data_IF_269880572787
#
_entry.id   IF_269880572787
#
_cell.length_a   1.000
_cell.length_b   1.000
_cell.length_c   1.000
_cell.angle_alpha   90.00
_cell.angle_beta   90.00
_cell.angle_gamma   90.00
#
_symmetry.space_group_name_H-M   'P 1'
#
loop_
_entity.id
_entity.type
_entity.pdbx_description
1 polymer ?
#
# COMPACT_ATOMS: atom_id res chain seq x y z
N UNK A 1 13.37 18.94 -14.63
CA UNK A 1 12.30 18.15 -14.96
C UNK A 1 11.31 17.14 -14.12
N UNK A 2 10.28 17.22 -14.80
CA UNK A 2 8.88 16.86 -13.67
C UNK A 2 7.82 18.22 -13.82
N UNK A 3 7.11 18.43 -15.22
CA UNK A 3 6.40 19.25 -14.86
C UNK A 3 5.25 18.81 -14.95
N UNK A 4 4.23 19.81 -13.96
CA UNK A 4 3.10 19.60 -13.49
C UNK A 4 1.91 21.06 -14.50
N UNK A 5 0.67 20.63 -14.79
CA UNK A 5 0.18 21.52 -15.53
C UNK A 5 -1.15 21.77 -14.76
N UNK A 6 -1.49 23.16 -14.00
CA UNK A 6 -2.61 23.06 -13.47
C UNK A 6 -4.02 24.25 -14.35
N UNK A 7 -5.22 24.33 -14.52
CA UNK A 7 -6.38 25.57 -14.85
C UNK A 7 -7.02 25.73 -13.65
N UNK A 8 -6.73 27.22 -13.50
CA UNK A 8 -7.49 27.86 -12.32
C UNK A 8 -8.52 27.94 -12.87
N UNK A 9 -9.83 28.53 -11.94
CA UNK A 9 -11.01 29.03 -12.14
C UNK A 9 -11.32 29.76 -13.31
N UNK A 10 -10.40 31.01 -13.52
CA UNK A 10 -10.50 32.09 -14.04
C UNK A 10 -10.00 30.88 -15.98
N UNK A 11 -9.82 30.30 -15.88
CA UNK A 11 -9.35 29.67 -16.81
C UNK A 11 -7.87 29.67 -16.77
N UNK A 12 -7.26 30.40 -16.55
CA UNK A 12 -5.39 30.77 -16.72
C UNK A 12 -4.73 29.04 -16.67
N UNK A 13 -3.82 28.88 -17.60
CA UNK A 13 -2.96 27.70 -16.99
C UNK A 13 -2.04 28.29 -16.78
N UNK A 14 -1.03 27.37 -15.91
CA UNK A 14 -0.51 27.32 -15.17
C UNK A 14 1.06 26.00 -15.90
N UNK A 15 2.36 26.26 -15.94
CA UNK A 15 3.33 25.05 -16.20
C UNK A 15 4.04 25.18 -14.74
N UNK A 16 4.31 24.41 -14.12
CA UNK A 16 5.11 24.17 -12.55
C UNK A 16 6.09 23.26 -13.14
N UNK A 17 7.47 23.68 -13.05
CA UNK A 17 8.40 22.87 -13.63
C UNK A 17 9.76 22.96 -12.60
N UNK A 18 10.70 22.29 -12.69
CA UNK A 18 12.14 22.58 -12.20
C UNK A 18 12.70 21.52 -11.72
N UNK A 19 13.67 21.66 -10.65
CA UNK A 19 14.11 20.10 -10.66
C UNK A 19 15.88 20.93 -9.40
N UNK A 20 15.80 20.40 -8.13
CA UNK A 20 16.37 20.94 -7.17
C UNK A 20 15.88 22.15 -6.56
N UNK A 21 15.35 22.95 -8.10
CA UNK A 21 14.48 23.92 -7.46
C UNK A 21 13.24 24.35 -7.91
N UNK A 22 11.98 25.20 -7.90
CA UNK A 22 10.66 24.96 -9.22
C UNK A 22 10.36 26.30 -9.25
N UNK A 23 10.09 26.57 -10.52
CA UNK A 23 9.41 27.35 -11.12
C UNK A 23 8.10 27.46 -11.94
N UNK A 24 7.29 28.79 -12.10
CA UNK A 24 5.96 28.80 -12.55
C UNK A 24 6.06 29.50 -13.87
N UNK A 25 5.52 29.31 -15.11
CA UNK A 25 5.04 30.25 -16.19
C UNK A 25 3.46 30.06 -16.18
N UNK A 26 3.00 30.73 -16.83
CA UNK A 26 1.57 31.22 -17.48
C UNK A 26 1.73 30.74 -18.83
N UNK A 27 0.60 30.26 -18.94
CA UNK A 27 0.34 29.71 -20.82
C UNK A 27 -0.67 30.57 -21.37
N UNK A 28 -0.45 30.24 -22.59
CA UNK A 28 -1.30 31.13 -23.31
C UNK A 28 -2.22 30.00 -23.57
N UNK A 29 -3.58 30.60 -24.57
CA UNK A 29 -4.44 29.84 -24.56
C UNK A 29 -4.33 28.24 -25.53
N UNK A 30 -3.65 28.16 -26.21
CA UNK A 30 -3.11 26.64 -26.80
C UNK A 30 -1.65 26.69 -26.89
N UNK A 31 -1.26 26.66 -25.23
CA UNK A 31 -0.11 25.76 -24.40
C UNK A 31 0.89 25.98 -25.07
N UNK A 32 1.28 26.12 -25.84
CA UNK A 32 2.79 26.32 -26.27
C UNK A 32 3.67 27.06 -26.04
N UNK A 33 3.34 28.83 -25.61
CA UNK A 33 4.10 30.08 -25.34
C UNK A 33 3.67 30.06 -24.03
N UNK A 34 4.30 30.95 -23.38
CA UNK A 34 4.27 31.50 -22.14
C UNK A 34 3.89 32.98 -22.30
N UNK A 35 3.25 33.79 -21.38
CA UNK A 35 2.65 34.89 -21.14
C UNK A 35 3.62 35.33 -19.92
N UNK A 36 3.65 37.16 -20.28
CA UNK A 36 4.73 37.62 -19.16
C UNK A 36 3.94 37.61 -18.46
N UNK A 37 4.99 37.14 -16.95
CA UNK A 37 4.46 36.61 -15.71
C UNK A 37 4.67 37.81 -14.91
N UNK A 38 4.08 39.04 -14.85
CA UNK A 38 4.58 40.36 -14.55
C UNK A 38 4.09 40.14 -12.76
N UNK A 39 6.05 40.28 -12.51
CA UNK A 39 6.79 39.40 -11.19
C UNK A 39 7.95 40.25 -11.19
N UNK A 40 7.93 40.65 -10.14
CA UNK A 40 9.29 41.78 -9.31
C UNK A 40 10.54 40.88 -8.54
N UNK A 41 10.67 39.48 -8.85
CA UNK A 41 11.29 38.20 -8.40
C UNK A 41 12.23 37.83 -9.77
N UNK A 42 13.20 37.65 -9.35
CA UNK A 42 14.04 36.80 -10.55
C UNK A 42 13.51 35.15 -10.59
N UNK A 43 13.44 34.57 -11.43
CA UNK A 43 13.23 33.13 -11.97
C UNK A 43 14.96 32.83 -12.17
N UNK A 44 14.83 31.44 -12.04
CA UNK A 44 15.61 30.49 -12.66
C UNK A 44 16.21 31.06 -14.32
N UNK A 45 17.32 31.58 -14.21
CA UNK A 45 17.96 31.91 -15.14
C UNK A 45 17.11 33.45 -15.87
N UNK A 46 17.41 33.88 -16.72
CA UNK A 46 17.54 35.44 -17.73
C UNK A 46 15.91 35.85 -18.00
N UNK A 47 15.14 34.97 -17.77
CA UNK A 47 14.07 34.85 -18.11
C UNK A 47 12.81 35.66 -16.82
N UNK A 48 12.89 35.83 -16.37
CA UNK A 48 12.46 36.56 -15.09
C UNK A 48 11.29 37.50 -15.66
N UNK A 49 10.85 37.81 -17.03
CA UNK A 49 9.96 38.03 -17.74
C UNK A 49 8.67 36.77 -17.30
N UNK A 50 9.17 36.01 -17.80
CA UNK A 50 8.22 34.66 -17.84
C UNK A 50 7.81 33.59 -16.63
N UNK A 51 9.15 33.95 -16.07
CA UNK A 51 8.82 32.31 -15.21
C UNK A 51 9.32 33.21 -13.69
N UNK A 52 8.74 32.72 -12.41
CA UNK A 52 8.94 32.85 -11.17
C UNK A 52 9.16 31.61 -10.42
N UNK A 53 10.39 32.19 -9.86
CA UNK A 53 10.52 30.96 -8.84
C UNK A 53 9.68 30.51 -7.62
N UNK A 54 9.27 29.72 -7.14
CA UNK A 54 8.42 28.96 -6.37
C UNK A 54 9.14 28.01 -5.46
N UNK A 55 10.20 27.87 -5.29
CA UNK A 55 10.87 27.06 -4.56
C UNK A 55 10.43 27.51 -3.09
N UNK A 56 9.70 26.14 -2.01
CA UNK A 56 8.93 26.67 -0.81
C UNK A 56 10.46 26.96 -0.19
N UNK A 57 10.29 27.94 0.86
CA UNK A 57 11.23 28.04 1.75
C UNK A 57 10.80 27.92 3.04
N UNK A 58 10.82 27.66 3.90
CA UNK A 58 12.41 26.68 3.85
C UNK A 58 12.13 25.40 3.74
N UNK A 59 12.66 24.44 2.83
CA UNK A 59 12.52 23.05 2.50
C UNK A 59 14.00 22.53 2.14
N UNK A 60 13.47 20.92 1.76
CA UNK A 60 14.14 19.99 1.09
C UNK A 60 14.03 19.61 -0.15
N UNK A 61 13.43 20.71 -1.21
CA UNK A 61 12.50 20.35 -2.43
C UNK A 61 13.64 19.52 -3.22
N UNK A 62 12.91 18.96 -3.81
CA UNK A 62 14.07 17.95 -4.54
C UNK A 62 13.47 17.68 -6.13
N UNK A 63 11.97 17.47 -6.18
CA UNK A 63 11.71 16.94 -7.42
C UNK A 63 10.09 16.77 -7.03
N UNK A 64 9.16 16.58 -8.76
CA UNK A 64 7.81 15.98 -8.69
C UNK A 64 7.07 16.61 -8.54
N UNK A 65 7.34 18.56 -8.71
CA UNK A 65 5.96 19.15 -8.56
C UNK A 65 4.55 18.59 -8.26
N UNK A 66 3.96 18.56 -7.49
CA UNK A 66 2.06 18.86 -8.47
C UNK A 66 1.55 19.96 -7.26
N UNK A 67 0.61 19.97 -7.90
CA UNK A 67 -0.17 21.35 -7.65
C UNK A 67 -1.96 21.07 -7.87
N UNK A 68 -2.64 21.60 -7.10
CA UNK A 68 -4.19 21.15 -7.13
C UNK A 68 -4.91 22.77 -5.95
N UNK A 69 -5.87 22.96 -6.68
CA UNK A 69 -6.46 23.82 -6.19
C UNK A 69 -7.58 23.41 -5.06
N UNK A 70 -7.85 23.33 -3.45
CA UNK A 70 -9.09 23.15 -2.60
C UNK A 70 -9.32 23.92 -2.06
N UNK A 71 -10.83 24.48 -2.04
CA UNK A 71 -11.35 25.68 -1.15
C UNK A 71 -10.82 26.93 -0.93
N UNK A 72 -10.57 27.33 -2.17
CA UNK A 72 -9.65 28.63 -2.22
C UNK A 72 -8.34 28.62 -2.41
N UNK A 73 -7.70 27.48 -1.57
CA UNK A 73 -6.42 27.26 -1.20
C UNK A 73 -5.46 26.76 -2.02
N UNK A 74 -3.86 26.93 -2.91
CA UNK A 74 -3.43 26.30 -3.52
C UNK A 74 -2.55 25.27 -2.75
N UNK A 75 -2.52 24.14 -3.37
CA UNK A 75 -1.34 23.33 -2.73
C UNK A 75 -0.63 22.93 -3.89
N UNK A 76 0.65 23.19 -3.39
CA UNK A 76 2.14 22.29 -4.12
C UNK A 76 2.62 21.45 -2.98
N UNK A 77 2.52 19.89 -3.72
CA UNK A 77 3.66 19.10 -3.05
C UNK A 77 4.78 19.06 -3.90
N UNK A 78 5.84 18.13 -3.07
CA UNK A 78 7.20 17.96 -3.88
C UNK A 78 7.78 16.34 -2.83
N UNK A 79 8.70 15.62 -3.76
CA UNK A 79 9.24 14.98 -2.85
C UNK A 79 10.63 15.40 -2.13
N UNK A 80 11.36 15.09 -1.57
CA UNK A 80 12.40 15.63 -0.86
C UNK A 80 13.72 14.33 -1.00
N UNK A 81 14.84 14.51 -0.63
CA UNK A 81 15.64 13.68 -1.19
C UNK A 81 15.91 12.72 -2.77
N UNK A 82 16.89 11.92 -2.90
CA UNK A 82 16.66 11.61 -4.43
C UNK A 82 15.84 10.08 -4.15
N UNK A 83 15.48 10.11 -5.08
CA UNK A 83 14.76 9.01 -5.42
C UNK A 83 14.88 7.58 -4.64
N UNK A 84 16.20 7.12 -5.53
CA UNK A 84 17.02 5.72 -4.53
C UNK A 84 16.92 5.68 -3.10
N UNK A 85 16.99 6.62 -2.65
CA UNK A 85 17.26 6.84 -1.17
C UNK A 85 16.00 6.56 0.37
N UNK A 86 16.32 5.50 0.81
CA UNK A 86 15.22 5.13 1.53
C UNK A 86 14.91 6.29 2.17
N UNK A 87 14.93 7.61 2.78
CA UNK A 87 14.67 8.80 3.08
C UNK A 87 13.69 9.62 1.71
N UNK A 88 13.87 9.02 0.74
CA UNK A 88 12.47 9.68 -0.45
C UNK A 88 11.27 9.98 0.60
N UNK A 89 10.88 10.78 0.65
CA UNK A 89 9.26 11.21 1.07
C UNK A 89 8.59 12.96 0.32
N UNK A 90 7.54 12.83 0.25
CA UNK A 90 6.86 13.60 -0.03
C UNK A 90 6.95 14.72 1.10
N UNK A 91 6.52 15.69 0.76
CA UNK A 91 6.34 17.16 1.65
C UNK A 91 5.03 18.17 1.28
N UNK A 92 4.33 18.70 1.36
CA UNK A 92 3.54 19.93 0.94
C UNK A 92 3.61 21.17 1.25
N UNK A 93 3.10 22.67 0.86
CA UNK A 93 2.69 23.46 1.29
C UNK A 93 1.69 24.08 0.80
N UNK A 94 1.25 25.38 1.21
CA UNK A 94 -0.46 26.19 0.89
C UNK A 94 0.16 27.48 0.53
N UNK A 95 -0.83 28.20 -0.16
CA UNK A 95 -0.72 29.77 -0.91
C UNK A 95 -1.65 29.88 -1.09
N UNK A 96 -1.99 30.69 -1.25
CA UNK A 96 -3.29 31.87 -1.70
C UNK A 96 -2.91 32.65 -2.65
N UNK A 97 -2.24 32.39 -3.58
CA UNK A 97 -2.05 32.29 -5.24
C UNK A 97 -1.61 30.88 -5.75
N UNK A 98 -1.93 30.84 -7.01
CA UNK A 98 -1.17 29.97 -7.49
C UNK A 98 0.52 30.37 -7.96
N UNK A 99 0.76 31.65 -7.56
CA UNK A 99 2.23 31.66 -8.06
C UNK A 99 3.05 32.20 -6.63
N UNK A 100 2.43 31.50 -5.37
CA UNK A 100 3.22 31.57 -4.16
C UNK A 100 2.92 32.43 -3.60
N UNK A 101 4.40 33.06 -2.54
CA UNK A 101 4.82 31.92 -1.51
C UNK A 101 4.04 31.00 -1.19
N UNK A 102 5.01 29.54 -1.44
CA UNK A 102 3.79 28.43 -0.59
C UNK A 102 4.89 28.31 0.69
N UNK A 103 4.17 28.37 1.58
CA UNK A 103 4.08 28.12 3.02
C UNK A 103 4.26 26.71 3.72
N UNK A 104 5.68 26.11 4.04
CA UNK A 104 5.44 24.62 3.73
C UNK A 104 4.74 23.98 5.27
N UNK A 105 4.39 23.31 5.15
CA UNK A 105 3.17 22.37 6.13
C UNK A 105 4.18 20.79 6.45
N UNK A 106 4.90 20.37 5.57
CA UNK A 106 5.86 19.32 6.06
C UNK A 106 5.67 18.34 5.57
N UNK A 107 6.17 17.00 5.72
CA UNK A 107 6.03 15.72 4.97
C UNK A 107 5.18 14.65 5.47
N UNK A 108 4.31 14.32 4.63
CA UNK A 108 2.60 13.69 4.93
C UNK A 108 3.15 12.18 3.90
N UNK A 109 3.93 11.75 3.19
CA UNK A 109 4.49 10.46 2.67
C UNK A 109 5.54 10.24 2.97
N UNK A 110 5.50 9.22 4.03
CA UNK A 110 7.13 8.74 4.22
C UNK A 110 7.11 7.11 4.20
N UNK A 111 8.71 6.80 4.34
CA UNK A 111 8.46 5.28 4.18
C UNK A 111 7.91 4.64 5.86
N UNK A 112 7.58 3.45 5.43
CA UNK A 112 7.46 2.67 6.48
C UNK A 112 8.09 1.51 6.61
N UNK A 113 9.20 1.31 7.73
CA UNK A 113 9.84 -0.10 7.47
C UNK A 113 9.89 -1.30 7.08
N UNK A 114 8.48 -1.34 7.89
CA UNK A 114 7.65 -3.03 7.25
C UNK A 114 6.99 -2.90 6.03
N UNK A 115 6.75 -2.22 5.54
CA UNK A 115 6.22 -2.41 4.04
C UNK A 115 7.08 -1.47 3.08
N UNK A 116 7.51 -0.34 3.19
CA UNK A 116 8.24 -0.29 1.80
C UNK A 116 8.99 1.30 2.12
N UNK A 117 10.13 1.11 1.63
CA UNK A 117 11.13 2.80 1.51
C UNK A 117 10.69 3.56 0.16
N UNK A 118 11.37 4.53 0.21
CA UNK A 118 11.74 5.49 -0.82
C UNK A 118 9.83 6.00 -1.49
N UNK A 119 9.02 6.51 -0.90
CA UNK A 119 7.79 6.96 -1.06
C UNK A 119 8.02 7.98 -1.30
N UNK A 120 7.43 8.56 -2.71
CA UNK A 120 7.55 9.48 -3.82
C UNK A 120 7.35 9.52 -5.36
N UNK A 121 7.71 10.51 -5.59
CA UNK A 121 7.28 11.20 -7.15
C UNK A 121 5.71 11.08 -7.53
N UNK A 122 4.75 11.38 -6.11
CA UNK A 122 3.21 11.43 -6.53
C UNK A 122 2.48 12.16 -7.21
N UNK A 123 1.34 11.93 -7.57
CA UNK A 123 0.18 12.74 -8.17
C UNK A 123 -1.06 12.62 -7.08
N UNK A 124 -1.83 13.62 -7.64
CA UNK A 124 -3.10 13.33 -6.64
C UNK A 124 -4.25 13.56 -7.33
N UNK A 125 -5.34 12.81 -6.85
CA UNK A 125 -5.91 12.59 -7.70
C UNK A 125 -7.82 13.08 -6.87
N UNK A 126 -8.83 13.77 -7.31
CA UNK A 126 -9.69 14.15 -6.26
C UNK A 126 -11.16 13.21 -7.23
N UNK A 127 -12.11 12.48 -6.22
CA UNK A 127 -13.25 12.13 -7.34
C UNK A 127 -13.70 12.88 -7.38
N UNK A 128 -14.56 13.45 -9.16
CA UNK A 128 -15.29 14.41 -8.98
C UNK A 128 -16.27 14.84 -8.19
N UNK A 129 -17.21 16.08 -7.76
CA UNK A 129 -18.20 16.31 -7.13
C UNK A 129 -18.17 16.11 -5.59
N UNK A 130 -16.52 15.51 -4.69
CA UNK A 130 -16.85 14.63 -3.91
C UNK A 130 -15.42 15.37 -2.70
N UNK A 131 -15.51 15.07 -1.79
CA UNK A 131 -14.35 15.51 -1.00
C UNK A 131 -13.31 14.43 -0.76
N UNK A 132 -13.54 13.37 -1.50
CA UNK A 132 -12.63 11.97 -1.67
C UNK A 132 -11.50 12.44 -2.54
N UNK A 133 -10.40 12.17 -2.00
CA UNK A 133 -8.75 12.52 -2.37
C UNK A 133 -8.01 10.97 -2.54
N UNK A 134 -7.34 10.89 -3.12
CA UNK A 134 -6.09 9.84 -3.42
C UNK A 134 -4.84 10.56 -4.05
N UNK A 135 -3.77 9.81 -3.13
CA UNK A 135 -2.19 9.92 -3.88
C UNK A 135 -1.96 8.69 -4.60
N UNK A 136 -1.53 8.80 -5.52
CA UNK A 136 -0.49 7.62 -6.66
C UNK A 136 0.66 8.36 -6.40
N UNK A 137 1.36 7.02 -5.72
CA UNK A 137 3.08 7.29 -6.11
C UNK A 137 3.42 6.18 -6.61
N UNK A 138 5.22 6.42 -6.35
CA UNK A 138 5.79 4.82 -6.26
C UNK A 138 6.34 5.26 -5.20
N UNK A 139 6.96 3.78 -4.75
CA UNK A 139 7.44 3.21 -3.68
C UNK A 139 8.42 2.04 -4.16
N UNK A 140 9.31 1.76 -3.14
CA UNK A 140 10.34 0.92 -3.22
C UNK A 140 9.88 -0.32 -2.46
N UNK A 141 9.98 -1.79 -3.18
CA UNK A 141 9.47 -2.85 -2.16
C UNK A 141 10.95 -2.78 -1.04
N UNK A 142 10.66 -3.79 0.03
CA UNK A 142 11.58 -4.07 0.86
C UNK A 142 12.78 -5.02 0.68
N UNK A 143 12.13 -5.97 -0.07
CA UNK A 143 13.08 -6.85 -0.94
C UNK A 143 13.98 -6.46 -1.82
N UNK A 144 13.98 -5.28 -2.33
CA UNK A 144 14.19 -4.65 -3.67
C UNK A 144 15.25 -3.69 -3.29
N UNK A 145 16.64 -3.69 -4.00
CA UNK A 145 18.12 -2.96 -3.82
C UNK A 145 18.74 -2.13 -5.15
N UNK A 146 17.81 -2.55 -6.09
CA UNK A 146 17.84 -0.98 -7.19
C UNK A 146 16.86 -0.27 -7.36
N UNK A 147 17.64 0.82 -7.46
CA UNK A 147 17.02 2.63 -6.76
C UNK A 147 15.73 2.21 -8.17
N UNK A 148 15.81 1.68 -9.13
CA UNK A 148 15.12 1.77 -10.63
C UNK A 148 14.11 1.33 -10.20
N UNK A 149 14.15 -0.10 -10.02
CA UNK A 149 12.98 -1.04 -9.54
C UNK A 149 12.03 -0.60 -8.83
N UNK A 150 10.74 0.72 -9.16
CA UNK A 150 9.80 1.00 -8.34
C UNK A 150 8.36 0.46 -8.89
N UNK A 151 7.67 0.49 -7.81
CA UNK A 151 6.15 0.28 -7.60
C UNK A 151 5.29 1.13 -7.95
N UNK A 152 4.13 1.15 -8.73
CA UNK A 152 2.94 2.32 -7.88
C UNK A 152 2.23 1.76 -6.84
N UNK A 153 2.21 2.73 -6.20
CA UNK A 153 0.70 2.62 -5.04
C UNK A 153 -0.01 3.62 -5.32
N UNK A 154 -1.55 3.27 -4.68
CA UNK A 154 -2.26 4.00 -4.28
C UNK A 154 -3.03 4.07 -2.82
N UNK A 155 -3.41 5.07 -2.29
CA UNK A 155 -3.37 5.15 -0.72
C UNK A 155 -4.31 6.91 -0.45
N UNK A 156 -5.26 6.44 0.57
CA UNK A 156 -6.29 7.43 0.91
C UNK A 156 -5.46 8.85 1.37
N UNK A 157 -6.06 10.27 1.08
CA UNK A 157 -5.39 11.17 1.25
C UNK A 157 -7.18 11.77 1.70
N UNK A 158 -6.36 12.63 2.98
CA UNK A 158 -7.53 13.07 4.09
C UNK A 158 -6.92 14.43 4.43
N UNK A 159 -8.02 15.21 4.69
CA UNK A 159 -7.79 16.61 5.03
C UNK A 159 -8.26 16.90 6.90
N UNK A 160 -7.26 17.32 7.55
CA UNK A 160 -7.84 18.14 8.53
C UNK A 160 -8.59 18.90 8.50
N UNK A 161 -9.20 19.95 9.82
CA UNK A 161 -10.41 20.85 9.83
C UNK A 161 -9.66 22.43 9.04
N UNK A 162 -8.07 22.22 9.42
CA UNK A 162 -7.87 23.30 9.14
C UNK A 162 -7.07 23.23 7.37
N UNK A 163 -7.68 22.32 6.80
CA UNK A 163 -6.84 22.35 5.07
C UNK A 163 -5.95 21.97 5.33
N UNK A 164 -5.03 21.23 6.51
CA UNK A 164 -4.07 20.38 6.23
C UNK A 164 -4.20 19.04 5.81
N UNK A 165 -3.05 18.63 5.02
CA UNK A 165 -3.56 17.25 4.46
C UNK A 165 -2.25 16.47 5.81
N UNK A 166 -3.39 15.26 6.25
CA UNK A 166 -3.22 14.66 7.06
C UNK A 166 -2.07 13.53 6.86
N UNK A 167 -0.82 12.96 7.60
CA UNK A 167 0.16 11.65 7.32
C UNK A 167 -0.51 10.82 6.41
N UNK A 168 -0.39 10.74 5.31
CA UNK A 168 -0.54 9.08 4.34
C UNK A 168 -0.35 8.01 5.41
N UNK A 169 -1.23 7.13 5.43
CA UNK A 169 -0.82 5.83 6.12
C UNK A 169 -0.47 4.35 4.63
N UNK A 170 0.22 4.34 5.05
CA UNK A 170 0.81 3.04 3.39
C UNK A 170 0.17 2.20 3.90
N UNK A 171 -0.85 1.17 2.92
CA UNK A 171 -1.31 -0.02 3.23
C UNK A 171 -0.41 -1.01 2.34
N UNK A 172 -1.10 -2.57 2.47
CA UNK A 172 -0.31 -3.45 2.24
C UNK A 172 -1.95 -4.12 1.69
N UNK A 173 -2.16 -4.04 0.22
CA UNK A 173 -3.46 -4.62 -0.01
C UNK A 173 -3.63 -4.96 -1.26
N UNK A 174 -4.66 -6.19 -1.73
CA UNK A 174 -4.47 -6.51 -2.56
C UNK A 174 -5.88 -7.23 -2.96
N UNK A 175 -7.02 -6.62 -4.28
CA UNK A 175 -8.01 -7.38 -4.51
C UNK A 175 -8.49 -8.14 -5.82
N UNK A 176 -6.59 -8.49 -6.20
CA UNK A 176 -6.37 -9.50 -7.52
C UNK A 176 -7.40 -9.20 -8.87
N UNK A 177 -8.34 -7.86 -8.98
CA UNK A 177 -8.90 -7.43 -9.65
C UNK A 177 -8.76 -6.87 -11.08
N UNK A 178 -7.15 -6.93 -11.28
CA UNK A 178 -6.33 -6.70 -12.11
C UNK A 178 -5.62 -7.62 -13.22
N UNK A 179 -5.89 -8.85 -12.46
CA UNK A 179 -5.82 -9.98 -13.38
C UNK A 179 -4.81 -10.76 -12.91
N UNK A 180 -3.89 -10.23 -11.88
CA UNK A 180 -2.55 -10.66 -11.56
C UNK A 180 -1.99 -10.31 -10.12
N UNK A 181 -1.48 -11.26 -9.35
CA UNK A 181 -1.04 -10.76 -8.27
C UNK A 181 0.13 -10.20 -8.54
N UNK A 182 0.41 -9.14 -7.81
CA UNK A 182 1.72 -8.35 -8.50
C UNK A 182 2.54 -9.57 -8.44
N UNK A 183 3.61 -9.42 -9.51
CA UNK A 183 4.88 -9.63 -9.70
C UNK A 183 6.28 -9.53 -8.81
N UNK A 184 5.99 -8.30 -8.53
CA UNK A 184 7.30 -7.62 -7.36
C UNK A 184 6.76 -8.00 -6.04
N UNK A 185 5.60 -7.47 -5.50
CA UNK A 185 5.21 -7.71 -4.19
C UNK A 185 4.65 -9.78 -3.44
N UNK A 186 4.49 -10.02 -4.49
CA UNK A 186 4.12 -11.45 -4.41
C UNK A 186 4.78 -12.21 -4.58
N UNK A 187 5.32 -13.39 -3.70
CA UNK A 187 6.44 -13.96 -3.56
C UNK A 187 5.90 -15.59 -3.60
N UNK A 188 5.34 -16.29 -5.09
CA UNK A 188 5.19 -17.54 -5.06
C UNK A 188 6.12 -18.57 -4.52
N UNK A 189 5.82 -18.73 -3.19
CA UNK A 189 7.06 -19.48 -2.46
C UNK A 189 6.95 -21.30 -2.78
N UNK A 190 5.69 -21.95 -2.97
CA UNK A 190 5.22 -23.34 -3.18
C UNK A 190 3.69 -23.55 -3.79
N UNK A 191 3.61 -24.31 -5.06
CA UNK A 191 2.39 -24.69 -4.99
C UNK A 191 1.51 -23.63 -6.26
N UNK A 192 0.93 -24.12 -6.91
CA UNK A 192 0.18 -23.21 -8.05
C UNK A 192 -0.99 -22.25 -7.94
N UNK A 193 -0.34 -20.79 -8.07
CA UNK A 193 -1.26 -19.51 -8.02
C UNK A 193 -1.80 -19.50 -9.50
N UNK A 194 -3.02 -19.50 -9.20
CA UNK A 194 -3.27 -18.62 -10.56
C UNK A 194 -4.79 -17.55 -10.08
N UNK A 195 -4.94 -16.51 -11.17
CA UNK A 195 -5.95 -15.59 -10.95
C UNK A 195 -7.22 -16.12 -11.35
N UNK A 196 -8.48 -16.01 -11.13
CA UNK A 196 -9.43 -16.95 -11.74
C UNK A 196 -10.87 -15.84 -10.95
N UNK A 197 -11.78 -15.77 -12.41
CA UNK A 197 -13.28 -15.43 -12.01
C UNK A 197 -12.78 -14.17 -12.68
N UNK A 198 -14.35 -13.67 -12.34
CA UNK A 198 -14.43 -12.20 -12.68
C UNK A 198 -14.96 -11.84 -13.75
N UNK A 199 -16.08 -10.86 -14.15
CA UNK A 199 -16.60 -10.32 -15.16
C UNK A 199 -15.65 -8.44 -15.67
N UNK A 200 -15.24 -8.23 -16.35
CA UNK A 200 -14.40 -6.78 -16.56
C UNK A 200 -13.96 -6.99 -15.59
N UNK A 201 -12.75 -7.28 -15.33
CA UNK A 201 -11.42 -6.88 -14.27
C UNK A 201 -12.25 -6.71 -12.61
N UNK A 202 -13.32 -7.17 -12.93
CA UNK A 202 -13.80 -7.28 -11.00
C UNK A 202 -14.41 -8.20 -10.64
N UNK A 203 -13.96 -8.82 -9.26
CA UNK A 203 -14.39 -9.84 -8.79
C UNK A 203 -13.54 -11.11 -9.10
N UNK A 204 -12.35 -10.79 -9.30
CA UNK A 204 -11.33 -11.83 -9.61
C UNK A 204 -10.84 -12.46 -8.34
N UNK A 205 -10.53 -13.77 -8.16
CA UNK A 205 -9.60 -14.17 -7.05
C UNK A 205 -8.47 -14.64 -6.90
N UNK A 206 -7.42 -14.82 -6.29
CA UNK A 206 -5.91 -15.56 -6.54
C UNK A 206 -6.66 -16.91 -5.74
N UNK A 207 -6.37 -18.01 -6.71
CA UNK A 207 -6.58 -19.61 -6.37
C UNK A 207 -5.30 -20.02 -6.39
N UNK A 208 -5.19 -20.78 -4.90
CA UNK A 208 -4.60 -21.91 -4.28
C UNK A 208 -4.43 -23.04 -4.87
N UNK A 209 -4.06 -23.95 -5.58
CA UNK A 209 -4.62 -24.98 -6.07
C UNK A 209 -3.89 -26.27 -5.98
N UNK A 210 -2.84 -26.13 -4.75
CA UNK A 210 -1.93 -27.05 -4.57
C UNK A 210 -1.92 -27.35 -3.47
N UNK A 211 -1.86 -28.64 -2.35
CA UNK A 211 -1.80 -28.45 -1.44
C UNK A 211 -0.48 -28.33 -1.06
N UNK A 212 0.15 -27.63 0.14
CA UNK A 212 1.05 -26.67 0.82
C UNK A 212 1.28 -25.59 -0.33
N UNK A 213 0.74 -25.21 -0.93
CA UNK A 213 0.82 -23.99 -1.38
C UNK A 213 0.88 -22.69 -0.90
N UNK A 214 1.92 -21.72 -0.96
CA UNK A 214 2.41 -20.18 0.01
C UNK A 214 3.02 -19.69 -0.89
N UNK A 215 1.80 -18.27 -1.12
CA UNK A 215 2.65 -17.06 -1.36
C UNK A 215 2.81 -16.38 0.08
N UNK A 216 3.68 -15.14 -0.09
CA UNK A 216 4.03 -14.36 0.37
C UNK A 216 4.01 -12.85 0.27
N UNK A 217 3.38 -12.05 0.65
CA UNK A 217 3.44 -10.40 0.40
C UNK A 217 4.65 -10.20 0.90
N UNK A 218 5.40 -8.89 -0.06
CA UNK A 218 6.62 -8.10 0.96
C UNK A 218 6.45 -7.00 1.64
N UNK A 219 6.37 -7.69 3.23
CA UNK A 219 5.78 -6.78 4.38
C UNK A 219 6.71 -7.59 5.40
N UNK A 220 6.87 -6.58 6.74
CA UNK A 220 7.52 -7.37 8.01
C UNK A 220 6.80 -6.88 9.10
N UNK A 221 5.79 -6.99 9.11
CA UNK A 221 4.73 -6.63 10.48
C UNK A 221 5.74 -7.50 11.78
N UNK A 222 5.71 -7.11 12.99
CA UNK A 222 5.45 -7.25 13.91
C UNK A 222 3.67 -7.11 14.59
N UNK A 223 3.66 -6.35 14.79
CA UNK A 223 1.78 -6.05 15.25
C UNK A 223 0.88 -5.94 14.26
N UNK A 224 0.20 -6.25 14.08
CA UNK A 224 -0.79 -6.45 12.37
C UNK A 224 -2.55 -6.67 13.01
N UNK A 225 -3.44 -5.81 11.88
CA UNK A 225 -4.33 -6.25 11.66
C UNK A 225 -4.17 -6.84 10.32
N UNK A 226 -4.70 -8.32 10.03
CA UNK A 226 -4.58 -8.74 8.77
C UNK A 226 -6.04 -8.98 8.61
N UNK A 227 -7.18 -8.69 7.39
CA UNK A 227 -8.05 -8.86 6.71
C UNK A 227 -7.54 -9.80 5.44
N UNK A 228 -8.47 -10.93 5.30
CA UNK A 228 -8.50 -11.49 3.35
C UNK A 228 -9.98 -12.30 3.87
N UNK A 229 -10.58 -12.55 2.38
CA UNK A 229 -11.67 -13.06 2.18
C UNK A 229 -10.66 -14.47 1.93
N UNK A 230 -11.60 -15.67 2.11
CA UNK A 230 -11.14 -17.17 1.78
C UNK A 230 -11.84 -17.53 1.79
N UNK A 231 -12.24 -18.55 0.55
CA UNK A 231 -13.55 -19.30 0.27
C UNK A 231 -12.65 -20.82 -0.14
N UNK A 232 -13.04 -21.79 0.72
CA UNK A 232 -12.53 -23.60 0.60
C UNK A 232 -13.42 -24.02 -0.72
N UNK A 233 -12.25 -24.30 -1.71
CA UNK A 233 -13.19 -25.27 -2.88
C UNK A 233 -13.99 -26.65 -2.95
N UNK A 234 -13.38 -27.18 -1.62
CA UNK A 234 -14.18 -28.35 -1.87
C UNK A 234 -13.77 -29.17 -0.26
N UNK A 235 -14.86 -30.18 0.43
CA UNK A 235 -14.69 -30.72 1.91
C UNK A 235 -13.59 -31.03 1.92
N UNK A 236 -12.20 -31.54 1.52
CA UNK A 236 -11.01 -32.09 2.01
C UNK A 236 -10.16 -30.59 1.85
N UNK A 237 -10.86 -29.38 1.86
CA UNK A 237 -9.90 -27.95 1.37
C UNK A 237 -9.58 -27.50 2.99
N UNK A 238 -8.48 -27.41 2.79
CA UNK A 238 -7.77 -26.76 4.42
C UNK A 238 -6.77 -25.50 4.19
N UNK A 239 -7.07 -24.00 4.40
CA UNK A 239 -6.83 -22.97 3.58
C UNK A 239 -6.90 -21.77 4.58
N UNK A 240 -6.02 -20.64 4.80
CA UNK A 240 -5.78 -19.42 5.64
C UNK A 240 -5.06 -18.45 4.97
N UNK A 241 -4.39 -17.88 6.31
CA UNK A 241 -3.53 -16.94 6.37
C UNK A 241 -1.99 -16.94 7.38
N UNK A 242 -0.89 -16.66 6.74
CA UNK A 242 0.29 -16.70 7.55
C UNK A 242 0.79 -15.49 7.73
N UNK A 243 1.35 -14.97 8.68
CA UNK A 243 1.93 -13.71 9.71
C UNK A 243 2.85 -14.52 10.27
N UNK A 244 3.78 -12.95 10.72
CA UNK A 244 5.31 -13.33 11.16
C UNK A 244 6.06 -14.10 10.54
N UNK A 245 5.73 -14.64 9.37
CA UNK A 245 6.26 -15.78 8.24
C UNK A 245 7.79 -15.03 8.22
N UNK A 246 8.73 -16.21 8.20
CA UNK A 246 10.02 -16.54 7.87
C UNK A 246 10.01 -17.70 7.20
N UNK A 247 10.40 -17.77 5.74
CA UNK A 247 10.42 -18.44 4.57
C UNK A 247 11.48 -19.40 5.09
N UNK A 248 11.54 -20.57 4.99
CA UNK A 248 12.45 -21.37 4.77
C UNK A 248 13.35 -21.41 3.87
N UNK A 249 14.64 -21.14 3.50
CA UNK A 249 15.51 -20.92 2.49
C UNK A 249 15.98 -22.22 1.79
N UNK A 250 15.92 -22.49 0.86
CA UNK A 250 16.21 -23.79 0.17
C UNK A 250 14.71 -25.06 -0.05
N UNK A 251 13.74 -24.68 0.51
CA UNK A 251 12.47 -25.31 0.65
C UNK A 251 11.14 -25.53 -0.21
N UNK A 252 10.71 -26.58 -0.63
CA UNK A 252 9.76 -25.78 -1.50
C UNK A 252 8.44 -27.04 -0.73
N UNK A 253 7.43 -26.79 -0.28
CA UNK A 253 5.78 -27.85 0.28
C UNK A 253 6.06 -27.60 1.64
N UNK A 254 5.17 -28.68 2.67
CA UNK A 254 4.83 -28.41 3.70
C UNK A 254 5.96 -28.09 5.09
N UNK A 255 7.05 -27.77 4.28
CA UNK A 255 8.19 -26.93 5.37
C UNK A 255 8.71 -26.04 4.57
N UNK A 256 8.32 -25.21 4.31
CA UNK A 256 7.91 -24.01 3.68
C UNK A 256 8.80 -22.47 4.35
N UNK A 257 8.11 -22.61 5.64
CA UNK A 257 8.34 -21.59 6.76
C UNK A 257 7.87 -21.90 8.03
N UNK A 258 8.56 -20.57 8.98
CA UNK A 258 8.57 -20.72 10.56
C UNK A 258 7.63 -19.50 10.36
N UNK A 259 6.65 -19.45 11.52
CA UNK A 259 5.71 -18.58 11.77
C UNK A 259 4.11 -18.96 12.41
N UNK A 260 3.33 -18.19 12.08
CA UNK A 260 1.76 -18.26 12.89
C UNK A 260 0.84 -18.65 11.25
N UNK A 261 0.30 -19.30 11.50
CA UNK A 261 -0.80 -19.71 10.67
C UNK A 261 -2.59 -19.38 11.74
N UNK A 262 -3.51 -18.98 10.67
CA UNK A 262 -4.93 -18.77 10.90
C UNK A 262 -5.60 -20.22 9.64
N UNK A 263 -6.04 -21.00 9.55
CA UNK A 263 -6.91 -21.64 8.56
C UNK A 263 -8.02 -22.28 9.16
N UNK A 264 -8.79 -21.83 7.83
CA UNK A 264 -9.99 -22.77 8.04
C UNK A 264 -10.12 -24.22 7.44
N UNK A 265 -11.06 -24.85 8.00
CA UNK A 265 -11.02 -26.92 7.41
C UNK A 265 -12.51 -26.73 7.22
N UNK A 266 -12.64 -27.03 6.10
CA UNK A 266 -13.78 -27.63 5.44
C UNK A 266 -14.52 -28.83 6.24
N UNK A 267 -13.65 -29.74 6.43
CA UNK A 267 -14.24 -31.20 6.90
C UNK A 267 -15.07 -31.25 7.81
N UNK A 268 -14.56 -30.24 8.74
CA UNK A 268 -14.78 -30.16 10.17
C UNK A 268 -15.78 -28.75 10.93
N UNK A 269 -15.39 -27.88 9.75
CA UNK A 269 -15.88 -26.63 10.02
C UNK A 269 -15.42 -25.61 11.15
N UNK A 270 -14.38 -26.36 11.56
CA UNK A 270 -12.69 -25.34 12.91
C UNK A 270 -12.48 -24.25 11.97
N UNK A 271 -12.32 -23.85 13.53
CA UNK A 271 -11.28 -22.45 12.71
C UNK A 271 -9.49 -22.83 13.65
N UNK A 272 -8.88 -22.67 13.16
CA UNK A 272 -7.73 -23.15 13.99
C UNK A 272 -6.45 -22.49 13.77
N UNK A 273 -5.70 -21.86 15.08
CA UNK A 273 -4.62 -20.93 15.56
C UNK A 273 -3.67 -22.17 15.38
N UNK A 274 -2.06 -22.04 14.68
CA UNK A 274 -1.04 -22.94 14.57
C UNK A 274 0.10 -21.34 14.51
N UNK A 275 0.84 -22.70 15.11
CA UNK A 275 2.69 -22.03 14.80
C UNK A 275 3.54 -23.00 14.32
N UNK A 276 4.61 -22.55 13.55
CA UNK A 276 5.44 -23.65 13.27
C UNK A 276 7.05 -23.00 13.72
N UNK A 277 7.44 -23.50 14.51
CA UNK A 277 9.09 -23.38 14.69
C UNK A 277 9.81 -24.45 15.02
N UNK A 278 10.90 -24.23 13.88
CA UNK A 278 12.04 -24.99 13.94
C UNK A 278 13.06 -25.63 12.46
N UNK A 279 14.17 -26.67 12.31
CA UNK A 279 14.68 -26.47 11.48
C UNK A 279 14.43 -27.43 10.38
N UNK A 280 14.02 -29.12 10.83
CA UNK A 280 13.54 -30.23 10.07
C UNK A 280 12.08 -30.83 10.26
N UNK A 281 11.27 -30.73 8.93
CA UNK A 281 10.58 -32.05 9.75
C UNK A 281 9.70 -31.49 10.72
N UNK A 282 9.35 -30.15 10.75
CA UNK A 282 8.56 -29.71 12.20
C UNK A 282 7.03 -29.81 11.52
N UNK A 283 5.99 -30.28 11.96
CA UNK A 283 4.75 -30.07 12.16
C UNK A 283 3.79 -28.92 12.19
N UNK A 284 3.44 -28.34 11.58
CA UNK A 284 2.10 -27.06 12.29
C UNK A 284 1.93 -27.52 14.02
N UNK A 285 2.30 -26.88 14.78
CA UNK A 285 1.71 -26.68 16.30
C UNK A 285 0.39 -26.68 16.03
N UNK A 286 -0.66 -26.86 16.33
CA UNK A 286 -2.11 -25.98 17.19
C UNK A 286 -1.95 -25.71 18.45
N UNK A 287 -2.18 -24.25 18.40
CA UNK A 287 -2.29 -23.58 19.58
C UNK A 287 -3.53 -23.62 20.10
N UNK A 288 -4.90 -23.49 18.98
CA UNK A 288 -6.11 -23.27 19.44
C UNK A 288 -7.17 -23.88 18.25
N UNK A 289 -8.10 -24.46 18.49
CA UNK A 289 -8.99 -24.34 17.68
C UNK A 289 -10.64 -24.54 18.20
N UNK A 290 -11.53 -23.60 17.22
CA UNK A 290 -12.79 -23.15 17.39
C UNK A 290 -13.78 -24.47 18.07
N UNK A 291 -14.39 -24.46 19.40
CA UNK A 291 -15.01 -25.23 19.66
C UNK A 291 -16.51 -25.47 18.32
N UNK A 292 -17.04 -24.25 18.18
CA UNK A 292 -18.03 -24.27 17.44
C UNK A 292 -17.64 -24.42 15.63
N UNK A 293 -18.76 -24.78 14.80
CA UNK A 293 -18.57 -24.90 13.10
C UNK A 293 -18.69 -23.40 12.56
N UNK A 294 -17.78 -22.62 12.16
CA UNK A 294 -17.98 -21.57 11.10
C UNK A 294 -17.70 -21.41 10.05
N UNK A 295 -17.35 -22.62 9.30
CA UNK A 295 -17.13 -22.90 7.89
C UNK A 295 -17.49 -23.45 7.20
N UNK A 296 -17.54 -23.60 5.86
CA UNK A 296 -18.00 -24.51 4.81
C UNK A 296 -17.20 -24.28 3.67
N UNK A 297 -17.30 -25.27 3.00
CA UNK A 297 -17.11 -25.63 1.76
C UNK A 297 -17.83 -24.38 0.10
N UNK A 298 -17.26 -23.82 -0.46
CA UNK A 298 -17.94 -23.28 -1.46
C UNK A 298 -18.99 -21.72 -1.31
N UNK A 299 -18.61 -21.56 0.25
CA UNK A 299 -19.14 -19.96 0.88
C UNK A 299 -17.47 -19.20 1.20
N UNK A 300 -17.79 -18.11 0.85
CA UNK A 300 -16.30 -17.38 1.19
C UNK A 300 -16.77 -16.32 2.38
N UNK A 301 -15.80 -16.22 3.13
CA UNK A 301 -15.27 -16.37 4.48
C UNK A 301 -14.51 -15.09 4.76
N UNK A 302 -14.91 -14.14 5.72
CA UNK A 302 -13.99 -12.62 6.04
C UNK A 302 -13.04 -13.21 6.87
N UNK A 303 -11.93 -13.73 6.77
CA UNK A 303 -10.83 -13.58 8.05
C UNK A 303 -10.01 -12.61 8.63
N UNK A 304 -10.44 -12.61 9.77
CA UNK A 304 -9.26 -11.32 10.42
C UNK A 304 -8.36 -11.96 11.33
N UNK A 305 -7.24 -11.54 11.45
CA UNK A 305 -6.45 -11.52 12.64
C UNK A 305 -5.54 -10.38 13.08
N UNK A 306 -5.62 -9.98 14.62
CA UNK A 306 -5.03 -8.98 15.02
C UNK A 306 -4.27 -10.19 15.85
N UNK A 307 -2.98 -9.14 15.60
CA UNK A 307 -1.92 -9.89 16.71
C UNK A 307 -1.03 -8.48 17.26
N UNK A 308 -0.92 -7.97 18.56
CA UNK A 308 -0.71 -7.31 19.32
C UNK A 308 0.26 -7.47 20.30
N UNK A 309 1.51 -7.22 20.13
CA UNK A 309 2.75 -8.08 21.60
C UNK A 309 2.43 -9.51 21.46
N UNK A 310 1.89 -9.64 21.92
CA UNK A 310 1.74 -11.39 22.05
C UNK A 310 0.48 -12.10 22.09
N UNK A 311 -0.41 -11.13 21.91
CA UNK A 311 -1.83 -11.63 21.83
C UNK A 311 -2.33 -11.68 20.38
N UNK A 312 -3.02 -12.53 19.77
CA UNK A 312 -3.81 -13.34 18.82
C UNK A 312 -4.93 -13.22 19.10
N UNK A 313 -6.15 -12.20 18.36
CA UNK A 313 -7.58 -12.69 18.27
C UNK A 313 -7.67 -12.70 16.85
N UNK A 314 -8.49 -13.90 16.43
CA UNK A 314 -8.87 -14.28 15.46
C UNK A 314 -10.60 -14.20 15.67
N UNK A 315 -10.81 -13.59 14.36
CA UNK A 315 -12.75 -13.62 13.64
C UNK A 315 -12.83 -14.19 12.30
N UNK A 316 -13.86 -14.53 12.18
CA UNK A 316 -14.12 -15.24 10.88
C UNK A 316 -15.76 -15.17 10.90
N UNK A 317 -16.34 -14.10 9.71
CA UNK A 317 -17.35 -13.60 9.35
C UNK A 317 -17.89 -12.59 10.13
N UNK A 318 -18.15 -12.91 11.78
CA UNK A 318 -18.69 -11.63 12.93
C UNK A 318 -17.14 -11.04 12.94
N UNK A 319 -17.31 -9.84 12.94
CA UNK A 319 -15.75 -8.93 13.09
C UNK A 319 -15.59 -8.56 14.31
N UNK A 320 -16.84 -8.66 15.51
CA UNK A 320 -17.05 -8.27 16.57
C UNK A 320 -16.55 -9.01 17.14
N UNK A 321 -16.84 -10.17 17.56
CA UNK A 321 -16.19 -11.10 18.44
C UNK A 321 -15.43 -12.31 18.32
N UNK A 322 -14.33 -12.56 18.39
CA UNK A 322 -13.00 -12.97 18.06
C UNK A 322 -13.78 -14.71 18.85
N UNK A 323 -13.39 -15.44 17.50
CA UNK A 323 -13.63 -16.54 17.23
C UNK A 323 -12.08 -17.85 18.39
N UNK A 324 -11.39 -17.13 18.15
CA UNK A 324 -10.27 -17.64 18.88
C UNK A 324 -9.33 -16.34 19.62
N UNK A 325 -8.77 -16.65 20.65
CA UNK A 325 -7.99 -15.81 21.13
C UNK A 325 -6.91 -16.91 21.82
N UNK A 326 -5.84 -15.95 21.39
CA UNK A 326 -4.38 -17.02 22.33
C UNK A 326 -3.37 -15.81 22.73
N UNK A 327 -2.26 -16.37 23.29
CA UNK A 327 -1.18 -15.66 23.69
C UNK A 327 -0.13 -16.67 23.25
N UNK A 328 0.76 -15.61 22.42
CA UNK A 328 2.31 -16.53 21.78
C UNK A 328 3.07 -15.37 21.93
N UNK A 329 4.21 -15.68 22.49
CA UNK A 329 5.20 -14.42 22.08
C UNK A 329 6.15 -14.63 21.03
N UNK A 330 6.22 -15.72 20.27
CA UNK A 330 7.34 -16.40 19.37
C UNK A 330 7.38 -15.20 18.31
N UNK A 331 8.22 -15.18 17.38
CA UNK A 331 8.48 -14.73 15.85
C UNK A 331 8.57 -12.97 16.26
N UNK A 332 9.30 -12.12 16.61
CA UNK A 332 9.29 -10.59 16.43
C UNK A 332 8.58 -10.07 15.89
N UNK A 333 8.91 -10.50 13.97
CA UNK A 333 8.67 -10.10 12.70
C UNK A 333 8.50 -10.85 12.01
N UNK A 334 7.51 -10.60 10.74
CA UNK A 334 8.17 -11.47 9.49
C UNK A 334 6.91 -11.01 8.48
N UNK A 335 6.76 -12.07 7.51
CA UNK A 335 6.47 -11.54 6.12
C UNK A 335 4.83 -11.99 6.39
N UNK A 336 3.74 -11.86 5.55
CA UNK A 336 2.45 -12.42 5.08
C UNK A 336 2.38 -12.47 4.06
N UNK A 337 1.24 -13.77 4.58
CA UNK A 337 0.81 -14.66 3.63
C UNK A 337 -0.44 -15.14 3.41
N UNK A 338 -0.62 -15.84 2.28
CA UNK A 338 -1.66 -16.39 1.81
C UNK A 338 -1.07 -18.68 2.13
N UNK A 339 -2.10 -19.20 2.55
CA UNK A 339 -1.54 -20.93 2.54
C UNK A 339 -2.48 -21.80 2.20
N UNK A 340 -2.61 -22.72 1.47
CA UNK A 340 -3.22 -23.68 1.38
C UNK A 340 -2.27 -25.12 1.89
N UNK A 341 -3.48 -25.85 3.08
CA UNK A 341 -2.52 -26.83 3.49
C UNK A 341 -3.23 -28.09 2.76
N UNK A 342 -4.03 -28.14 2.53
CA UNK A 342 -4.76 -29.06 1.22
C UNK A 342 -5.62 -28.80 1.05
N UNK A 343 -6.07 -29.31 -0.45
CA UNK A 343 -7.23 -28.99 -1.62
C UNK A 343 -6.80 -27.73 -2.02
N UNK A 344 -8.04 -27.40 -2.26
CA UNK A 344 -7.57 -25.57 -2.92
C UNK A 344 -8.83 -24.62 -2.06
N UNK A 345 -8.04 -23.26 -2.22
CA UNK A 345 -8.72 -22.09 -1.90
C UNK A 345 -8.54 -20.90 -3.09
N UNK A 346 -9.68 -19.86 -2.90
CA UNK A 346 -9.92 -18.98 -3.70
C UNK A 346 -9.09 -17.50 -2.51
N UNK A 347 -8.71 -16.74 -2.82
CA UNK A 347 -8.50 -16.11 -1.68
C UNK A 347 -8.64 -14.70 -1.93
N UNK A 348 -9.62 -13.36 -1.51
CA UNK A 348 -9.40 -12.07 -2.68
C UNK A 348 -9.33 -11.42 -1.34
N UNK A 349 -9.71 -9.60 -1.49
CA UNK A 349 -9.65 -8.54 -0.45
C UNK A 349 -8.76 -8.64 0.38
N UNK A 350 -7.40 -9.11 0.41
CA UNK A 350 -6.50 -8.81 1.43
C UNK A 350 -6.03 -7.63 1.48
N UNK A 351 -6.21 -7.41 3.04
CA UNK A 351 -5.46 -6.10 3.64
C UNK A 351 -4.40 -6.21 4.97
N UNK A 352 -3.24 -6.00 5.09
CA UNK A 352 -2.41 -5.63 6.02
C UNK A 352 -2.32 -4.52 6.57
N UNK A 353 -2.62 -4.00 7.68
CA UNK A 353 -2.09 -2.87 8.38
C UNK A 353 -1.34 -3.08 10.03
N UNK A 354 -1.35 -1.78 10.60
CA UNK A 354 -1.11 -1.88 12.24
C UNK A 354 -2.16 -1.63 12.43
N UNK A 355 -2.41 -2.43 13.86
CA UNK A 355 -3.26 -2.29 14.42
C UNK A 355 -4.17 -1.16 15.38
#
# INVERSE_FOLDING_TARGET
MDPDIFTDDDGQKYLYFGGTKSAVGKLDDNMINFRPINTSKSAMGTDAEYFKSITPQPSKFKEGTKFFKRKDVYYMMWSEYRYGDARYQVSYGTSDTPLGPFSPRGAILKKDPVIAVATGHKSVLNISRTNTWYIVYHRHPLHESKGDNRVVALDRMYFDADGGIEPVELLVTDNFDDGQPSPVLWQRRSGDWAVMGGEGQQGQQLRGSSAQALALIDSHFADLVYDAEVTLEGGGSEAGITFRTAPSRGRRGPEAFNGHAVWLKASTGEVLLGHRKGKRRVRMTVLKSSSDLHVGSGRKHHLRVGFKGTRVSVFVDDMVVPVLTATDGADASGQNGLWVKSGSALFDNVSIRHP
#
